data_IF_482737302437
#
_entry.id   IF_482737302437
#
_cell.length_a   1.000
_cell.length_b   1.000
_cell.length_c   1.000
_cell.angle_alpha   90.00
_cell.angle_beta   90.00
_cell.angle_gamma   90.00
#
_symmetry.space_group_name_H-M   'P 1'
#
loop_
_entity.id
_entity.type
_entity.pdbx_description
1 polymer ?
#
# COMPACT_ATOMS: atom_id res chain seq x y z
N UNK A 1 -25.50 -24.08 39.13
CA UNK A 1 -24.30 -24.83 38.64
C UNK A 1 -24.05 -25.35 37.64
N UNK A 2 -25.09 -26.10 37.26
CA UNK A 2 -25.12 -26.97 35.74
C UNK A 2 -25.40 -25.92 35.15
N UNK A 3 -26.75 -25.43 34.48
CA UNK A 3 -26.90 -24.08 33.51
C UNK A 3 -25.62 -23.09 33.29
N UNK A 4 -25.25 -22.78 34.58
CA UNK A 4 -24.33 -21.66 34.39
C UNK A 4 -22.77 -22.28 33.70
N UNK A 5 -22.37 -23.56 33.89
CA UNK A 5 -21.30 -24.36 33.19
C UNK A 5 -21.54 -24.70 31.81
N UNK A 6 -23.18 -24.61 31.76
CA UNK A 6 -23.26 -25.29 30.42
C UNK A 6 -23.23 -23.31 29.50
N UNK A 7 -23.68 -22.73 29.85
CA UNK A 7 -23.64 -21.36 29.40
C UNK A 7 -22.07 -20.40 29.08
N UNK A 8 -21.26 -21.31 29.97
CA UNK A 8 -19.90 -21.12 29.90
C UNK A 8 -19.21 -21.77 28.97
N UNK A 9 -19.77 -23.15 28.22
CA UNK A 9 -19.41 -24.09 27.29
C UNK A 9 -19.91 -23.04 26.08
N UNK A 10 -21.20 -22.72 25.99
CA UNK A 10 -21.15 -21.74 24.73
C UNK A 10 -21.07 -20.50 24.80
N UNK A 11 -20.46 -19.90 25.74
CA UNK A 11 -19.58 -18.65 25.77
C UNK A 11 -18.44 -18.84 24.75
N UNK A 12 -17.81 -19.88 25.38
CA UNK A 12 -16.48 -20.43 24.85
C UNK A 12 -16.48 -21.01 23.29
N UNK A 13 -17.22 -21.61 23.16
CA UNK A 13 -17.63 -22.33 21.91
C UNK A 13 -18.13 -20.86 21.19
N UNK A 14 -18.57 -20.21 20.95
CA UNK A 14 -18.75 -18.94 20.41
C UNK A 14 -17.69 -18.10 20.14
N UNK A 15 -16.78 -17.86 21.54
CA UNK A 15 -15.80 -17.27 21.07
C UNK A 15 -14.53 -18.18 20.41
N UNK A 16 -14.90 -19.27 20.40
CA UNK A 16 -13.35 -20.23 20.00
C UNK A 16 -13.78 -20.28 18.30
N UNK A 17 -15.23 -20.08 17.83
CA UNK A 17 -15.90 -20.34 16.36
C UNK A 17 -15.66 -18.42 16.04
N UNK A 18 -16.06 -17.47 16.67
CA UNK A 18 -15.86 -15.87 16.19
C UNK A 18 -14.12 -15.74 15.98
N UNK A 19 -12.93 -17.12 17.12
CA UNK A 19 -11.45 -16.28 16.71
C UNK A 19 -10.92 -17.43 15.71
N UNK A 20 -12.06 -18.14 14.88
CA UNK A 20 -11.15 -19.32 13.71
C UNK A 20 -11.50 -18.23 12.78
N UNK A 21 -13.24 -17.76 12.72
CA UNK A 21 -13.52 -17.30 11.16
C UNK A 21 -12.85 -15.96 11.36
N UNK A 22 -12.16 -15.50 12.27
CA UNK A 22 -11.80 -14.21 12.06
C UNK A 22 -10.00 -14.71 11.35
N UNK A 23 -9.71 -15.49 11.81
CA UNK A 23 -8.43 -15.96 11.34
C UNK A 23 -8.69 -16.32 9.78
N UNK A 24 -9.32 -17.16 9.81
CA UNK A 24 -9.85 -17.53 8.34
C UNK A 24 -9.85 -16.08 7.79
N UNK A 25 -10.79 -15.20 7.61
CA UNK A 25 -10.45 -14.04 7.06
C UNK A 25 -9.53 -13.10 6.49
N UNK A 26 -8.52 -13.48 7.82
CA UNK A 26 -7.67 -12.67 7.58
C UNK A 26 -6.08 -13.13 5.98
N UNK A 27 -6.58 -14.91 6.17
CA UNK A 27 -6.10 -15.57 5.07
C UNK A 27 -6.13 -15.22 4.00
N UNK A 28 -8.00 -15.02 4.05
CA UNK A 28 -8.16 -14.98 2.78
C UNK A 28 -8.07 -13.45 2.37
N UNK A 29 -8.36 -12.65 3.15
CA UNK A 29 -7.34 -11.66 2.46
C UNK A 29 -6.03 -11.25 1.91
N UNK A 30 -5.48 -11.88 2.48
CA UNK A 30 -3.87 -11.70 2.15
C UNK A 30 -3.23 -12.95 0.65
N UNK A 31 -4.21 -13.95 0.63
CA UNK A 31 -4.04 -14.59 -0.52
C UNK A 31 -5.69 -14.35 -2.12
N UNK A 32 -5.79 -13.99 -1.79
CA UNK A 32 -6.54 -12.77 -2.71
C UNK A 32 -5.77 -11.32 -3.50
N UNK A 33 -5.04 -10.48 -1.99
CA UNK A 33 -3.97 -10.04 -2.88
C UNK A 33 -3.26 -10.36 -3.10
N UNK A 34 -2.64 -11.57 -3.13
CA UNK A 34 -1.49 -12.22 -3.76
C UNK A 34 -1.69 -13.01 -4.94
N UNK A 35 -3.24 -13.56 -5.20
CA UNK A 35 -3.75 -13.98 -6.28
C UNK A 35 -4.34 -12.76 -7.20
N UNK A 36 -4.38 -11.36 -6.86
CA UNK A 36 -4.22 -10.37 -7.82
C UNK A 36 -3.12 -10.01 -8.28
N UNK A 37 -2.58 -9.95 -7.50
CA UNK A 37 -0.76 -9.40 -8.16
C UNK A 37 -0.36 -10.42 -9.16
N UNK A 38 -0.52 -12.56 -8.63
CA UNK A 38 0.14 -13.16 -9.58
C UNK A 38 -0.84 -12.71 -11.18
N UNK A 39 -2.23 -12.80 -10.77
CA UNK A 39 -2.96 -12.65 -12.03
C UNK A 39 -2.99 -11.27 -12.73
N UNK A 40 -1.80 -10.58 -12.47
CA UNK A 40 -1.67 -9.44 -12.96
C UNK A 40 -0.47 -9.36 -13.69
N UNK A 41 0.38 -9.60 -13.08
CA UNK A 41 1.71 -10.08 -13.46
C UNK A 41 2.08 -11.13 -14.70
N UNK A 42 1.27 -12.02 -14.31
CA UNK A 42 1.47 -13.23 -15.17
C UNK A 42 0.99 -13.03 -16.42
N UNK A 43 -0.16 -12.57 -16.60
CA UNK A 43 -0.28 -11.81 -18.13
C UNK A 43 1.17 -10.82 -18.74
N UNK A 44 1.43 -9.94 -17.82
CA UNK A 44 2.72 -9.15 -18.25
C UNK A 44 3.66 -10.04 -19.02
N UNK A 45 4.10 -10.93 -18.18
CA UNK A 45 5.26 -11.63 -18.18
C UNK A 45 5.35 -12.42 -19.17
N UNK A 46 4.06 -13.26 -19.24
CA UNK A 46 4.29 -13.76 -21.05
C UNK A 46 4.08 -12.88 -22.05
N UNK A 47 3.23 -11.73 -22.02
CA UNK A 47 3.71 -10.73 -23.28
C UNK A 47 4.89 -10.20 -23.29
N UNK A 48 6.09 -10.77 -22.36
CA UNK A 48 7.29 -10.26 -22.41
C UNK A 48 8.00 -11.09 -23.09
N UNK A 49 7.35 -12.32 -23.36
CA UNK A 49 8.38 -13.64 -23.99
C UNK A 49 7.83 -13.19 -25.75
N UNK A 50 9.08 -13.03 -26.21
CA UNK A 50 8.68 -13.05 -28.04
C UNK A 50 8.38 -14.19 -28.42
N UNK A 51 7.15 -15.23 -28.72
CA UNK A 51 7.14 -16.06 -29.07
C UNK A 51 5.88 -15.98 -29.88
N UNK A 52 5.84 -16.77 -31.51
CA UNK A 52 4.81 -16.77 -32.08
C UNK A 52 3.40 -17.53 -31.65
N UNK A 53 3.28 -18.47 -30.66
CA UNK A 53 2.33 -19.42 -29.99
C UNK A 53 1.86 -17.96 -29.07
N UNK A 54 2.33 -16.88 -28.41
CA UNK A 54 1.63 -16.11 -27.70
C UNK A 54 1.10 -14.71 -28.41
N UNK A 55 1.31 -14.60 -29.71
CA UNK A 55 0.62 -13.82 -30.38
C UNK A 55 -0.65 -13.29 -30.29
N UNK A 56 -1.55 -14.14 -30.08
CA UNK A 56 -2.80 -13.44 -29.11
C UNK A 56 -3.38 -13.11 -28.12
N UNK A 57 -2.02 -13.93 -27.43
CA UNK A 57 -2.20 -12.27 -25.61
C UNK A 57 -1.50 -11.41 -25.79
N UNK A 58 -0.52 -11.20 -26.87
CA UNK A 58 0.23 -9.90 -26.71
C UNK A 58 -0.59 -8.97 -27.94
N UNK A 59 -1.43 -9.64 -28.76
CA UNK A 59 -2.65 -8.96 -29.53
C UNK A 59 -3.73 -8.24 -28.34
N UNK A 60 -4.05 -9.16 -27.51
CA UNK A 60 -5.23 -9.00 -26.30
C UNK A 60 -4.41 -7.86 -25.65
N UNK A 61 -3.41 -7.78 -24.22
CA UNK A 61 -2.45 -7.10 -23.80
C UNK A 61 -2.13 -5.52 -24.93
N UNK A 62 -1.96 -5.85 -26.40
CA UNK A 62 -1.68 -4.46 -27.02
C UNK A 62 -3.38 -3.88 -27.08
N UNK A 63 -4.20 -4.69 -27.20
CA UNK A 63 -5.34 -3.81 -27.25
C UNK A 63 -5.78 -3.34 -26.04
N UNK A 64 -5.20 -3.73 -24.98
CA UNK A 64 -5.42 -3.13 -23.79
C UNK A 64 -4.62 -1.87 -23.52
N UNK A 65 -3.70 -2.02 -23.70
CA UNK A 65 -2.14 -1.02 -24.21
C UNK A 65 -2.45 0.16 -24.79
N UNK A 66 -3.10 0.01 -25.70
CA UNK A 66 -3.42 1.24 -26.85
C UNK A 66 -3.70 2.39 -26.23
N UNK A 67 -2.59 3.39 -26.30
CA UNK A 67 -3.03 4.57 -25.91
C UNK A 67 -2.82 5.65 -27.23
N UNK A 68 -3.36 7.00 -27.26
CA UNK A 68 -3.15 7.71 -28.02
C UNK A 68 -3.18 7.44 -29.62
N UNK A 69 -2.21 8.06 -30.44
CA UNK A 69 -2.06 7.81 -31.60
C UNK A 69 -2.46 6.64 -31.85
N UNK A 70 -2.09 5.23 -31.39
CA UNK A 70 -2.35 3.76 -31.64
C UNK A 70 -3.59 3.64 -31.73
N UNK A 71 -4.87 4.22 -31.46
CA UNK A 71 -6.57 4.22 -31.36
C UNK A 71 -6.84 4.81 -32.74
N UNK A 72 -6.11 5.71 -33.61
CA UNK A 72 -6.80 5.87 -34.68
C UNK A 72 -7.57 4.96 -35.97
N UNK A 73 -6.85 4.12 -35.96
CA UNK A 73 -7.24 2.65 -36.61
C UNK A 73 -8.25 1.94 -36.88
N UNK A 74 -9.00 1.66 -35.79
CA UNK A 74 -10.27 1.24 -35.44
C UNK A 74 -11.17 1.62 -34.71
N UNK A 75 -12.55 1.21 -35.16
CA UNK A 75 -14.06 1.77 -35.12
C UNK A 75 -14.60 2.01 -33.67
N UNK A 76 -13.44 2.11 -32.46
CA UNK A 76 -14.19 2.06 -31.56
C UNK A 76 -13.62 3.12 -30.55
N UNK A 77 -14.59 3.91 -30.54
CA UNK A 77 -14.82 5.54 -29.56
C UNK A 77 -15.60 4.88 -28.48
N UNK A 78 -15.94 4.20 -28.59
CA UNK A 78 -17.50 3.51 -27.38
C UNK A 78 -16.35 3.91 -26.13
N UNK A 79 -15.30 2.84 -26.15
CA UNK A 79 -14.64 2.08 -24.88
C UNK A 79 -13.46 3.74 -23.90
N UNK A 80 -13.42 4.38 -24.53
CA UNK A 80 -12.56 5.38 -24.03
C UNK A 80 -12.89 6.58 -23.12
N UNK A 81 -12.10 6.83 -22.24
CA UNK A 81 -12.36 7.87 -21.39
C UNK A 81 -11.34 8.81 -21.35
N UNK A 82 -11.30 10.25 -21.14
CA UNK A 82 -11.12 11.51 -20.74
C UNK A 82 -10.13 11.51 -20.55
N UNK A 83 -8.44 11.58 -20.74
CA UNK A 83 -7.31 11.68 -19.26
C UNK A 83 -7.80 12.47 -18.60
N UNK A 84 -8.47 13.78 -18.13
CA UNK A 84 -8.26 14.11 -16.79
C UNK A 84 -8.65 13.46 -16.26
N UNK A 85 -9.73 12.38 -15.96
CA UNK A 85 -9.63 11.17 -15.46
C UNK A 85 -8.90 10.10 -14.77
N UNK A 86 -7.56 10.92 -15.22
CA UNK A 86 -6.17 10.38 -14.34
C UNK A 86 -6.31 10.53 -12.75
N UNK A 87 -6.92 11.86 -12.47
CA UNK A 87 -6.70 12.45 -11.39
C UNK A 87 -7.71 11.32 -10.16
N UNK A 88 -8.45 11.20 -10.56
CA UNK A 88 -9.80 10.76 -10.12
C UNK A 88 -8.77 9.48 -9.05
N UNK A 89 -7.83 8.55 -9.70
CA UNK A 89 -7.45 7.36 -9.27
C UNK A 89 -6.15 7.80 -8.16
N UNK A 90 -5.79 8.80 -8.66
CA UNK A 90 -4.65 9.26 -7.98
C UNK A 90 -5.20 9.94 -6.49
N UNK A 91 -6.61 10.89 -6.35
CA UNK A 91 -7.14 11.19 -5.19
C UNK A 91 -7.45 10.50 -4.40
N UNK A 92 -8.48 9.00 -5.06
CA UNK A 92 -8.63 7.61 -4.47
C UNK A 92 -7.21 7.17 -4.20
N UNK A 93 -5.99 7.08 -4.48
CA UNK A 93 -4.87 6.46 -4.33
C UNK A 93 -4.44 7.19 -2.63
N UNK A 94 -4.84 8.82 -2.88
CA UNK A 94 -4.04 9.34 -1.55
C UNK A 94 -4.91 9.25 -0.32
N UNK A 95 -6.12 9.73 -0.67
CA UNK A 95 -7.11 9.28 0.03
C UNK A 95 -7.31 7.86 1.03
N UNK A 96 -6.65 6.80 0.37
CA UNK A 96 -6.47 5.13 0.89
C UNK A 96 -5.74 5.37 1.58
N UNK A 97 -4.70 5.48 0.81
CA UNK A 97 -2.85 5.57 1.17
C UNK A 97 -3.21 6.79 2.85
N UNK A 98 -3.46 7.24 3.13
CA UNK A 98 -3.73 8.30 4.02
C UNK A 98 -4.29 7.71 5.10
N UNK A 99 -5.44 6.97 5.38
CA UNK A 99 -6.00 5.91 5.78
C UNK A 99 -5.43 4.48 6.20
N UNK A 100 -5.05 4.60 5.30
CA UNK A 100 -4.30 3.32 5.51
C UNK A 100 -3.06 3.47 6.65
N UNK A 101 -2.31 4.59 6.50
CA UNK A 101 -1.04 5.06 7.53
C UNK A 101 -1.62 5.58 8.09
N UNK A 102 -2.44 6.34 8.58
CA UNK A 102 -3.25 6.84 9.49
C UNK A 102 -3.72 5.72 10.73
N UNK A 103 -4.24 4.77 10.18
CA UNK A 103 -4.72 3.80 11.16
C UNK A 103 -3.08 2.92 11.60
N UNK A 104 -2.41 2.36 10.86
CA UNK A 104 -1.54 1.92 10.80
C UNK A 104 -0.26 2.41 11.86
N UNK A 105 -0.30 3.97 11.52
CA UNK A 105 0.53 4.77 12.31
C UNK A 105 -0.06 4.62 13.84
N UNK A 106 -1.27 4.66 14.38
CA UNK A 106 -1.83 5.01 15.24
C UNK A 106 -1.51 3.99 16.24
N UNK A 107 -1.89 2.69 15.48
CA UNK A 107 -1.10 1.17 16.04
C UNK A 107 0.09 1.31 16.89
N UNK A 108 0.95 1.31 16.08
CA UNK A 108 1.99 1.61 15.36
C UNK A 108 2.96 2.33 16.75
N UNK A 109 2.09 4.00 17.49
CA UNK A 109 2.22 4.78 18.72
C UNK A 109 2.20 3.83 19.63
N UNK A 110 0.73 2.85 19.54
CA UNK A 110 -0.10 2.56 20.82
C UNK A 110 1.07 1.06 21.45
N UNK A 111 1.34 0.80 20.64
CA UNK A 111 2.62 -0.51 20.60
C UNK A 111 4.11 -0.11 20.98
N UNK A 112 4.41 1.06 20.83
CA UNK A 112 5.87 1.47 21.78
C UNK A 112 5.46 1.47 23.05
N UNK A 113 6.09 1.26 23.93
CA UNK A 113 6.55 1.29 25.07
C UNK A 113 7.52 2.24 25.08
N UNK A 114 7.39 3.60 25.71
CA UNK A 114 8.71 4.54 25.91
C UNK A 114 9.30 4.20 26.96
N UNK A 115 10.03 3.15 26.69
CA UNK A 115 11.57 2.83 27.21
C UNK A 115 12.70 2.13 26.89
N UNK A 116 13.91 3.01 26.35
CA UNK A 116 15.00 2.68 25.98
C UNK A 116 15.65 1.62 26.26
N UNK A 117 15.04 1.14 27.51
CA UNK A 117 15.74 -0.05 28.12
C UNK A 117 15.45 -1.36 27.90
N UNK A 118 14.50 -1.64 27.88
CA UNK A 118 14.19 -3.17 26.65
C UNK A 118 15.06 -3.34 25.77
N UNK A 119 15.78 -2.39 24.43
CA UNK A 119 15.88 -3.11 23.63
C UNK A 119 17.25 -3.66 23.90
N UNK A 120 17.88 -3.05 24.40
CA UNK A 120 19.78 -3.55 25.04
C UNK A 120 19.25 -5.24 25.78
N UNK A 121 18.29 -5.09 26.75
CA UNK A 121 18.18 -6.63 27.35
C UNK A 121 17.75 -7.67 26.68
N UNK A 122 16.54 -7.21 25.39
CA UNK A 122 16.65 -8.91 24.88
C UNK A 122 17.38 -8.93 23.87
N UNK A 123 18.56 -7.84 23.34
CA UNK A 123 19.26 -8.58 22.19
C UNK A 123 20.54 -9.23 23.19
N UNK A 124 20.88 -9.27 24.26
CA UNK A 124 21.55 -9.88 24.97
C UNK A 124 21.10 -11.11 25.47
N UNK A 125 20.12 -11.16 25.70
CA UNK A 125 19.67 -12.35 25.92
C UNK A 125 18.90 -13.57 24.69
N UNK A 126 19.09 -12.49 23.53
CA UNK A 126 18.76 -13.92 22.67
C UNK A 126 20.43 -14.12 21.95
N UNK A 127 21.74 -13.27 22.36
CA UNK A 127 22.80 -13.92 22.16
C UNK A 127 23.44 -14.51 22.71
N UNK A 128 22.91 -14.42 24.36
CA UNK A 128 23.29 -16.09 25.75
C UNK A 128 22.35 -16.69 25.24
N UNK A 129 21.22 -17.28 24.58
CA UNK A 129 20.28 -18.67 24.10
C UNK A 129 20.90 -18.96 23.45
N UNK A 130 21.45 -18.80 22.27
CA UNK A 130 22.36 -19.21 21.11
C UNK A 130 21.21 -20.18 20.78
N UNK A 131 20.12 -19.30 19.69
CA UNK A 131 19.82 -19.60 18.75
C UNK A 131 20.47 -19.49 17.34
N UNK A 132 20.76 -20.35 16.90
CA UNK A 132 21.31 -19.99 15.28
C UNK A 132 20.89 -20.91 14.56
N UNK A 133 20.97 -20.19 12.86
CA UNK A 133 20.35 -20.85 11.67
C UNK A 133 18.99 -21.53 11.21
N UNK A 134 18.36 -20.74 10.17
CA UNK A 134 17.79 -21.31 9.00
C UNK A 134 16.23 -22.53 9.57
N UNK A 135 15.34 -21.58 9.09
CA UNK A 135 14.63 -22.30 8.46
C UNK A 135 13.07 -21.66 8.05
N UNK A 136 12.81 -21.07 6.61
CA UNK A 136 11.37 -20.55 6.21
C UNK A 136 10.19 -21.12 6.44
N UNK A 137 9.89 -20.97 7.91
CA UNK A 137 8.43 -21.79 7.83
C UNK A 137 7.41 -20.59 8.04
N UNK A 138 6.04 -20.31 7.09
CA UNK A 138 5.41 -19.53 6.71
C UNK A 138 4.41 -20.36 7.53
N UNK A 139 4.35 -20.23 8.77
CA UNK A 139 3.25 -20.19 10.31
C UNK A 139 3.52 -19.53 11.10
N UNK A 140 2.53 -18.97 11.82
CA UNK A 140 1.93 -18.34 12.82
C UNK A 140 2.60 -19.32 13.91
N UNK A 141 3.83 -18.66 14.59
CA UNK A 141 4.55 -18.93 15.35
C UNK A 141 4.97 -17.05 15.81
N UNK A 142 4.79 -17.12 16.96
CA UNK A 142 4.65 -16.19 18.04
C UNK A 142 6.12 -14.94 17.87
N UNK A 143 6.23 -14.23 17.04
CA UNK A 143 7.26 -13.45 16.07
C UNK A 143 7.43 -12.61 17.68
N UNK A 144 9.15 -12.74 18.56
CA UNK A 144 9.39 -11.84 19.13
C UNK A 144 8.93 -10.37 19.28
N UNK A 145 8.32 -9.93 19.97
CA UNK A 145 8.00 -8.36 20.31
C UNK A 145 8.58 -7.95 19.71
N UNK A 146 9.51 -7.59 19.40
CA UNK A 146 10.71 -6.89 18.90
C UNK A 146 10.92 -6.69 17.09
N UNK A 147 10.73 -8.10 16.44
CA UNK A 147 10.46 -8.18 15.53
C UNK A 147 9.46 -7.60 15.03
N UNK A 148 8.11 -8.07 15.61
CA UNK A 148 6.75 -7.64 15.28
C UNK A 148 6.47 -6.26 15.65
N UNK A 149 7.07 -5.54 16.32
CA UNK A 149 7.63 -3.68 16.26
C UNK A 149 8.25 -3.25 14.84
N UNK A 150 9.32 -3.99 14.57
CA UNK A 150 9.82 -4.03 13.67
C UNK A 150 9.14 -3.73 12.37
N UNK A 151 8.29 -4.87 11.84
CA UNK A 151 7.85 -5.08 11.31
C UNK A 151 6.54 -4.10 10.99
N UNK A 152 5.64 -3.76 11.89
CA UNK A 152 4.66 -2.39 12.07
C UNK A 152 5.39 -1.17 11.88
N UNK A 153 6.55 -1.25 12.21
CA UNK A 153 7.60 0.46 11.91
C UNK A 153 7.69 0.33 10.61
N UNK A 154 8.05 -0.58 9.72
CA UNK A 154 8.72 -1.10 8.13
C UNK A 154 7.10 -0.48 7.69
N UNK A 155 6.10 -0.99 7.79
CA UNK A 155 5.09 -0.77 7.27
C UNK A 155 4.31 0.79 7.53
N UNK A 156 4.83 1.41 8.13
CA UNK A 156 4.62 2.45 8.28
C UNK A 156 5.54 3.82 7.56
N UNK A 157 6.64 2.79 7.75
CA UNK A 157 8.48 3.81 6.59
C UNK A 157 7.50 3.45 5.43
N UNK A 158 7.20 2.17 4.72
CA UNK A 158 6.92 2.32 3.36
C UNK A 158 4.98 2.79 2.99
N UNK A 159 4.00 2.71 3.27
CA UNK A 159 3.32 3.69 3.46
C UNK A 159 3.57 5.02 3.25
N UNK A 160 4.35 5.75 4.18
CA UNK A 160 5.36 7.38 4.23
C UNK A 160 5.61 7.23 2.56
N UNK A 161 6.45 6.65 2.15
CA UNK A 161 7.05 6.88 1.22
C UNK A 161 5.97 6.39 -0.11
N UNK A 162 4.88 5.87 0.23
CA UNK A 162 4.04 5.56 -0.61
C UNK A 162 2.98 7.05 -0.93
N UNK A 163 2.61 7.61 0.46
CA UNK A 163 1.81 8.05 0.23
C UNK A 163 2.39 9.53 -0.32
N UNK A 164 4.13 9.88 -0.14
CA UNK A 164 4.78 11.04 -0.93
C UNK A 164 4.65 10.89 -1.98
N UNK A 165 4.75 9.47 -2.73
CA UNK A 165 4.78 8.87 -4.50
C UNK A 165 3.47 9.70 -5.28
N UNK A 166 2.40 9.19 -4.39
CA UNK A 166 1.12 8.91 -4.89
C UNK A 166 0.64 10.74 -4.98
N UNK A 167 0.78 11.26 -3.52
CA UNK A 167 0.73 12.22 -3.46
C UNK A 167 1.58 13.70 -4.44
N UNK A 168 2.79 13.16 -4.83
CA UNK A 168 3.36 14.06 -5.49
C UNK A 168 2.63 13.95 -7.36
N UNK A 169 2.46 12.27 -7.53
CA UNK A 169 1.76 12.39 -8.61
C UNK A 169 0.69 12.66 -8.84
N UNK A 170 -0.50 13.25 -7.78
CA UNK A 170 -1.66 14.09 -7.87
C UNK A 170 -1.28 15.40 -8.14
N UNK A 171 0.08 15.81 -7.55
CA UNK A 171 0.37 17.25 -7.76
C UNK A 171 0.59 17.68 -9.12
N UNK A 172 1.29 16.41 -9.62
CA UNK A 172 2.17 16.81 -11.25
C UNK A 172 0.66 16.40 -12.38
N UNK A 173 -0.37 15.73 -11.80
CA UNK A 173 -1.37 15.55 -13.01
C UNK A 173 -2.17 16.75 -12.99
N UNK A 174 -2.18 17.74 -11.55
CA UNK A 174 -3.34 18.85 -11.63
C UNK A 174 -2.21 20.07 -12.64
N UNK A 175 -0.69 20.44 -11.73
CA UNK A 175 -0.27 21.55 -12.51
C UNK A 175 0.92 21.37 -12.97
N UNK A 176 1.62 19.69 -13.46
CA UNK A 176 2.61 19.49 -14.03
C UNK A 176 1.66 19.20 -15.84
N UNK A 177 0.99 18.39 -15.69
CA UNK A 177 0.39 17.87 -17.13
C UNK A 177 -0.89 18.70 -17.67
N UNK A 178 -0.31 19.52 -18.68
CA UNK A 178 -1.61 20.37 -19.18
C UNK A 178 -1.94 18.97 -20.23
N UNK A 179 -2.69 18.17 -19.79
CA UNK A 179 -3.70 17.16 -21.11
C UNK A 179 -4.29 18.13 -21.75
N UNK A 180 -4.22 17.40 -23.20
CA UNK A 180 -4.91 17.82 -24.29
C UNK A 180 -6.67 17.37 -24.43
N UNK A 181 -7.49 18.09 -24.58
CA UNK A 181 -9.01 17.43 -23.97
C UNK A 181 -8.75 16.09 -25.24
N UNK A 182 -8.24 16.03 -26.26
CA UNK A 182 -8.29 15.07 -27.39
C UNK A 182 -7.76 13.92 -26.96
N UNK A 183 -6.69 14.00 -25.58
CA UNK A 183 -6.00 12.52 -25.43
C UNK A 183 -6.75 11.58 -24.73
N UNK A 184 -6.96 10.39 -25.50
CA UNK A 184 -7.98 9.59 -24.65
C UNK A 184 -7.63 8.40 -24.03
N UNK A 185 -7.79 7.41 -23.20
CA UNK A 185 -7.18 6.29 -22.17
C UNK A 185 -8.47 5.18 -22.51
N UNK A 186 -8.13 4.00 -22.72
CA UNK A 186 -9.06 3.15 -22.46
C UNK A 186 -9.70 2.94 -20.97
N UNK A 187 -10.71 2.12 -21.26
CA UNK A 187 -11.42 2.40 -19.52
C UNK A 187 -10.89 1.33 -18.77
N UNK A 188 -10.50 0.28 -19.47
CA UNK A 188 -9.54 -0.87 -19.14
C UNK A 188 -8.18 -0.56 -18.18
N UNK A 189 -7.95 0.26 -18.85
CA UNK A 189 -6.14 1.45 -18.02
C UNK A 189 -7.00 2.29 -17.43
N UNK A 190 -7.67 2.83 -16.95
CA UNK A 190 -8.55 3.81 -15.77
C UNK A 190 -8.78 2.49 -14.44
N UNK A 191 -9.59 1.48 -14.67
CA UNK A 191 -9.47 0.17 -14.01
C UNK A 191 -8.41 -0.44 -13.49
N UNK A 192 -7.65 -0.45 -14.45
CA UNK A 192 -6.11 -1.18 -13.72
C UNK A 192 -5.49 -0.16 -13.04
N UNK A 193 -5.40 1.22 -13.35
CA UNK A 193 -5.16 2.47 -12.41
C UNK A 193 -5.56 2.20 -11.18
N UNK A 194 -7.26 1.95 -10.93
CA UNK A 194 -8.02 2.01 -9.85
C UNK A 194 -7.40 0.92 -9.01
N UNK A 195 -7.49 -0.59 -9.69
CA UNK A 195 -7.13 -1.86 -8.72
C UNK A 195 -5.57 -1.80 -8.26
N UNK A 196 -4.62 -0.66 -8.81
CA UNK A 196 -3.02 -0.71 -8.45
C UNK A 196 -2.90 0.39 -7.58
N UNK A 197 -3.96 1.50 -7.53
CA UNK A 197 -3.78 2.27 -6.53
C UNK A 197 -4.67 1.90 -4.90
N UNK A 198 -5.11 1.01 -5.22
CA UNK A 198 -5.68 0.00 -3.76
C UNK A 198 -4.91 -1.09 -3.55
N UNK A 199 -4.80 -1.99 -3.93
CA UNK A 199 -4.09 -2.85 -3.87
C UNK A 199 -2.29 -2.90 -3.45
N UNK A 200 -1.90 -1.82 -4.06
CA UNK A 200 -0.39 -1.37 -3.87
C UNK A 200 -0.31 -1.48 -2.12
N UNK A 201 -0.99 -0.14 -1.82
CA UNK A 201 -1.11 0.30 -0.67
C UNK A 201 -1.26 -0.54 0.77
N UNK A 202 -2.34 -1.85 0.04
CA UNK A 202 -2.53 -2.66 0.90
C UNK A 202 -1.47 -3.58 1.13
N UNK A 203 -0.80 -3.72 0.55
CA UNK A 203 0.09 -4.89 0.24
C UNK A 203 1.27 -4.33 1.25
N UNK A 204 1.45 -3.29 0.94
CA UNK A 204 2.83 -2.97 1.98
C UNK A 204 1.82 -3.30 3.52
N UNK A 205 1.02 -3.36 3.84
CA UNK A 205 0.76 -3.83 5.21
C UNK A 205 -0.35 -4.71 5.49
N UNK A 206 -0.30 -5.86 4.38
CA UNK A 206 -1.37 -7.03 4.19
C UNK A 206 -1.14 -7.65 5.77
N UNK A 207 0.13 -7.87 6.17
CA UNK A 207 0.40 -8.94 7.12
C UNK A 207 0.19 -8.08 8.61
N UNK A 208 0.06 -7.10 8.56
CA UNK A 208 -0.34 -6.12 9.89
C UNK A 208 -2.33 -5.48 10.05
N UNK A 209 -2.50 -5.81 8.57
CA UNK A 209 -3.86 -5.16 8.59
C UNK A 209 -5.03 -6.10 9.18
N UNK A 210 -5.02 -7.02 9.09
CA UNK A 210 -5.70 -8.00 10.51
C UNK A 210 -5.94 -6.96 11.62
N UNK A 211 -4.60 -6.95 12.33
CA UNK A 211 -4.29 -6.78 13.71
C UNK A 211 -5.39 -5.22 13.80
N UNK A 212 -4.41 -4.01 12.98
CA UNK A 212 -4.88 -3.15 12.81
C UNK A 212 -6.89 -2.69 12.77
N UNK A 213 -7.03 -3.33 11.85
CA UNK A 213 -8.38 -3.80 11.85
C UNK A 213 -9.06 -4.09 12.94
N UNK A 214 -8.94 -5.04 14.00
CA UNK A 214 -8.85 -5.08 15.36
C UNK A 214 -9.48 -3.79 16.15
N UNK A 215 -7.79 -3.80 15.70
CA UNK A 215 -7.75 -2.29 17.50
C UNK A 215 -7.96 -1.47 17.12
N UNK A 216 -8.69 -0.61 15.46
CA UNK A 216 -9.65 0.65 14.43
C UNK A 216 -10.39 0.13 15.50
N UNK A 217 -11.37 -1.09 15.13
CA UNK A 217 -12.67 -1.54 15.59
C UNK A 217 -13.05 -1.62 17.07
N UNK A 218 -12.24 -2.09 17.95
CA UNK A 218 -11.70 -1.67 19.15
C UNK A 218 -11.99 -0.30 19.39
N UNK A 219 -11.53 0.60 19.05
CA UNK A 219 -11.35 1.98 19.51
C UNK A 219 -12.78 2.48 19.34
N UNK A 220 -13.44 1.84 17.85
CA UNK A 220 -14.78 2.54 17.29
C UNK A 220 -15.61 2.28 18.50
N UNK A 221 -15.58 0.99 18.80
CA UNK A 221 -16.76 0.04 19.89
C UNK A 221 -16.35 0.89 21.05
N UNK A 222 -15.24 1.17 21.83
CA UNK A 222 -14.84 2.40 22.70
C UNK A 222 -15.50 3.68 22.83
N UNK A 223 -15.48 4.20 21.69
CA UNK A 223 -15.93 5.62 21.08
C UNK A 223 -17.19 5.31 21.09
N UNK A 224 -18.07 4.56 20.85
CA UNK A 224 -19.62 5.24 20.55
C UNK A 224 -20.05 4.46 22.16
N UNK A 225 -19.49 3.75 22.99
CA UNK A 225 -19.49 3.09 24.00
C UNK A 225 -19.20 4.21 25.41
N UNK A 226 -18.68 5.16 24.95
CA UNK A 226 -18.01 5.83 26.15
C UNK A 226 -18.56 7.44 25.60
N UNK A 227 -19.28 7.98 24.54
CA UNK A 227 -19.80 8.89 24.06
C UNK A 227 -18.85 10.27 24.42
N UNK A 228 -18.57 10.53 23.47
CA UNK A 228 -17.51 11.78 23.15
C UNK A 228 -17.13 12.63 24.44
N UNK A 229 -16.29 12.18 25.43
CA UNK A 229 -15.75 12.52 26.70
C UNK A 229 -14.84 12.42 26.77
N UNK A 230 -13.26 12.74 26.12
CA UNK A 230 -12.18 13.48 26.32
C UNK A 230 -11.39 13.76 24.77
N UNK A 231 -10.97 15.21 24.65
CA UNK A 231 -10.03 15.45 24.33
C UNK A 231 -9.03 15.85 25.21
N UNK A 232 -7.96 14.79 25.19
CA UNK A 232 -6.62 15.33 25.45
C UNK A 232 -6.01 16.10 24.58
N UNK A 233 -5.20 16.94 24.25
CA UNK A 233 -4.46 17.36 23.50
C UNK A 233 -3.54 16.64 23.55
N UNK A 234 -2.75 15.56 22.64
CA UNK A 234 -1.68 14.75 22.22
C UNK A 234 -0.71 16.37 22.18
N UNK A 235 0.49 16.31 23.14
CA UNK A 235 1.61 16.99 22.71
C UNK A 235 2.26 15.72 21.38
N UNK A 236 2.53 16.08 20.68
CA UNK A 236 2.90 15.97 19.66
C UNK A 236 4.61 15.63 19.49
N UNK A 237 5.20 14.93 20.47
CA UNK A 237 6.00 15.34 20.21
C UNK A 237 7.30 14.31 18.84
N UNK A 238 7.21 15.70 17.82
CA UNK A 238 7.28 14.96 16.24
C UNK A 238 8.52 13.86 16.57
N UNK A 239 9.71 14.45 17.09
CA UNK A 239 11.27 13.70 16.91
C UNK A 239 10.88 12.25 17.89
N UNK A 240 9.63 12.20 18.77
CA UNK A 240 9.63 10.90 19.38
C UNK A 240 9.34 9.66 18.24
N UNK A 241 8.56 10.20 17.35
CA UNK A 241 7.54 9.65 16.17
C UNK A 241 8.46 9.63 15.14
N UNK A 242 9.39 9.88 15.22
CA UNK A 242 10.79 9.33 14.03
C UNK A 242 11.58 8.74 14.39
N UNK A 243 12.18 9.00 15.72
CA UNK A 243 12.89 8.12 16.14
C UNK A 243 13.13 6.61 15.62
N UNK A 244 11.90 6.24 15.89
CA UNK A 244 11.72 4.67 15.33
C UNK A 244 11.82 4.42 14.04
N UNK A 245 11.88 5.28 13.54
CA UNK A 245 11.77 5.19 12.02
C UNK A 245 13.31 5.36 11.37
N UNK A 246 14.17 6.13 12.13
CA UNK A 246 15.96 6.21 12.39
C UNK A 246 16.46 4.84 12.66
N UNK A 247 15.90 3.78 13.43
CA UNK A 247 16.45 2.30 14.01
C UNK A 247 16.00 1.58 12.77
N UNK A 248 14.97 2.07 11.93
CA UNK A 248 15.06 1.09 10.56
C UNK A 248 16.21 0.33 10.24
N UNK A 249 16.39 -0.99 9.75
CA UNK A 249 17.61 -1.41 9.19
C UNK A 249 18.21 -1.13 8.31
N UNK A 250 19.97 -1.13 8.47
CA UNK A 250 20.63 -0.74 6.98
C UNK A 250 20.12 -0.64 5.89
N UNK A 251 19.09 -1.83 5.68
CA UNK A 251 18.69 -2.44 4.41
C UNK A 251 17.57 -1.19 4.01
N UNK A 252 17.36 -0.89 5.18
CA UNK A 252 15.91 0.09 4.77
C UNK A 252 15.99 1.78 4.73
N UNK A 253 17.01 2.32 5.05
CA UNK A 253 17.97 2.78 4.95
C UNK A 253 19.03 3.50 3.73
N UNK A 254 19.37 2.61 3.19
CA UNK A 254 19.57 2.52 2.05
C UNK A 254 18.27 2.28 0.79
N UNK A 255 17.69 1.47 0.70
CA UNK A 255 16.63 1.52 0.41
C UNK A 255 15.51 2.75 0.43
N UNK A 256 15.47 3.79 1.11
CA UNK A 256 14.89 4.97 1.28
C UNK A 256 16.06 6.08 0.50
N UNK A 257 17.42 5.90 0.82
CA UNK A 257 18.13 6.60 0.09
C UNK A 257 18.12 6.75 -1.78
N UNK A 258 17.80 5.34 -2.35
CA UNK A 258 17.62 5.37 -3.46
C UNK A 258 16.19 5.36 -3.92
N UNK A 259 15.17 5.35 -2.82
CA UNK A 259 13.73 5.70 -3.62
C UNK A 259 13.96 7.71 -3.35
N UNK A 260 14.98 8.00 -2.54
CA UNK A 260 14.51 9.68 -2.84
C UNK A 260 15.42 9.81 -4.25
N UNK A 261 16.53 9.63 -4.34
CA UNK A 261 16.94 9.25 -5.22
C UNK A 261 16.13 9.48 -6.88
N UNK A 262 15.53 8.07 -6.66
CA UNK A 262 14.78 8.11 -7.52
C UNK A 262 13.63 8.75 -8.54
N UNK A 263 12.71 9.29 -6.97
CA UNK A 263 11.86 10.31 -7.02
C UNK A 263 12.34 11.88 -7.58
N UNK A 264 13.74 12.52 -6.77
CA UNK A 264 14.00 14.03 -7.14
C UNK A 264 14.58 13.67 -8.83
N UNK A 265 15.05 12.28 -9.55
CA UNK A 265 15.15 12.00 -10.62
C UNK A 265 14.19 12.49 -11.58
N UNK A 266 13.20 11.44 -10.74
CA UNK A 266 11.55 11.23 -11.65
C UNK A 266 10.98 13.01 -12.09
N UNK A 267 11.01 13.25 -10.74
CA UNK A 267 10.60 14.95 -10.43
C UNK A 267 11.20 15.82 -11.36
N UNK A 268 12.81 15.61 -11.70
CA UNK A 268 13.34 16.71 -12.97
C UNK A 268 12.75 16.42 -14.59
N UNK A 269 13.04 15.02 -14.64
CA UNK A 269 12.11 14.36 -16.11
C UNK A 269 10.77 14.68 -16.27
N UNK A 270 9.87 14.85 -15.81
CA UNK A 270 8.57 15.54 -15.31
C UNK A 270 8.46 16.62 -15.55
N UNK A 271 9.08 17.59 -15.24
CA UNK A 271 9.59 19.15 -14.82
C UNK A 271 9.68 19.58 -16.34
N UNK A 272 11.15 19.03 -17.22
CA UNK A 272 11.59 18.52 -18.54
C UNK A 272 10.05 18.88 -19.85
N UNK A 273 9.54 17.66 -19.40
CA UNK A 273 8.46 17.08 -20.08
C UNK A 273 7.34 18.32 -20.50
N UNK A 274 6.88 18.53 -18.59
CA UNK A 274 6.20 19.71 -18.62
C UNK A 274 6.56 20.96 -19.74
N UNK A 275 7.84 21.24 -19.28
CA UNK A 275 8.09 22.63 -19.62
C UNK A 275 7.50 22.51 -21.38
N UNK A 276 8.31 21.65 -21.96
CA UNK A 276 7.82 20.87 -23.60
C UNK A 276 6.58 21.08 -24.01
N UNK A 277 5.73 21.46 -23.37
CA UNK A 277 4.54 21.52 -23.87
C UNK A 277 3.49 23.08 -23.16
N UNK A 278 4.43 24.10 -22.57
CA UNK A 278 4.06 25.23 -22.29
C UNK A 278 3.51 26.11 -23.32
N UNK A 279 4.02 25.75 -25.10
CA UNK A 279 3.97 26.44 -25.48
C UNK A 279 2.37 25.84 -26.43
N UNK A 280 1.46 26.62 -26.64
CA UNK A 280 0.15 26.42 -27.36
C UNK A 280 0.19 25.61 -28.78
N UNK A 281 1.59 26.12 -29.30
CA UNK A 281 1.29 25.42 -31.11
C UNK A 281 1.93 24.24 -31.23
N UNK A 282 2.78 23.69 -29.39
CA UNK A 282 2.90 22.23 -29.34
C UNK A 282 2.68 21.85 -28.95
N UNK A 283 0.64 21.55 -28.55
CA UNK A 283 0.22 20.97 -27.28
C UNK A 283 -0.18 19.39 -27.71
N UNK A 284 0.04 19.60 -29.51
CA UNK A 284 -0.09 18.17 -30.39
C UNK A 284 1.01 17.60 -31.17
N UNK A 285 2.05 18.20 -30.62
CA UNK A 285 3.50 17.88 -31.36
C UNK A 285 4.61 17.09 -30.11
N UNK A 286 4.71 15.72 -30.38
CA UNK A 286 6.17 15.25 -29.66
C UNK A 286 7.60 15.83 -29.84
N UNK A 287 7.92 16.64 -28.81
CA UNK A 287 9.30 17.05 -28.96
C UNK A 287 10.78 15.96 -28.19
N UNK A 288 11.59 16.18 -28.83
CA UNK A 288 12.45 15.07 -28.37
C UNK A 288 12.85 16.21 -26.63
N UNK A 289 12.79 15.22 -25.79
CA UNK A 289 13.51 16.25 -24.56
C UNK A 289 15.11 16.15 -24.29
#
# INVERSE_FOLDING_TARGET
>A
REREREREREREKKKKKKKMMMTSMELVIVWLVRAAWIGSILPMVIASIPSSKLSSIHELILGFARRGKILQTSSSQKWTVAQKLFAHFYVLGVAWTTLLLATTWMYACKMAPLSSEEFELSNIASRLTGGGSHDFSFHKSHLTPVEHRFQVWRAVFLLILMEIQVLRRLIESIYVFKYSLSARLHILGYFAGWFFYTAAPLSLCVNITPEVARFVGNQVAEFIAKGKGHTSSPEVNLLVFISPLMKLGFSQLIGGVIFLWGWLHQRRCHAILGSLREHPRQVNEYIIP
#
